data_IF_800519269098
#
_entry.id   IF_800519269098
#
_cell.length_a   1.000
_cell.length_b   1.000
_cell.length_c   1.000
_cell.angle_alpha   90.00
_cell.angle_beta   90.00
_cell.angle_gamma   90.00
#
_symmetry.space_group_name_H-M   'P 1'
#
loop_
_entity.id
_entity.type
_entity.pdbx_description
1 polymer ?
#
# COMPACT_ATOMS: atom_id res chain seq x y z
N UNK A 1 20.57 4.60 3.15
CA UNK A 1 18.41 4.13 2.94
C UNK A 1 18.02 4.61 3.79
N UNK A 2 17.02 5.65 3.79
CA UNK A 2 15.94 5.96 4.42
C UNK A 2 14.31 5.30 4.29
N UNK A 3 14.28 4.82 5.60
CA UNK A 3 13.01 3.72 5.56
C UNK A 3 11.85 4.77 6.35
N UNK A 4 10.71 4.50 6.06
CA UNK A 4 9.56 5.14 6.53
C UNK A 4 8.79 3.72 6.51
N UNK A 5 7.90 4.02 7.78
CA UNK A 5 6.77 2.99 7.89
C UNK A 5 5.55 3.40 8.54
N UNK A 6 4.38 2.88 8.07
CA UNK A 6 3.37 3.67 8.53
C UNK A 6 2.01 2.26 8.56
N UNK A 7 1.39 2.89 9.52
CA UNK A 7 0.24 1.66 9.40
C UNK A 7 -1.35 2.83 9.88
N UNK A 8 -2.15 2.26 8.73
CA UNK A 8 -3.46 2.89 8.82
C UNK A 8 -4.56 1.58 9.02
N UNK A 9 -5.86 2.15 9.16
CA UNK A 9 -6.77 1.05 9.57
C UNK A 9 -8.25 1.85 8.87
N UNK A 10 -9.19 1.47 8.71
CA UNK A 10 -10.09 1.45 8.81
C UNK A 10 -11.29 0.09 8.90
N UNK A 11 -12.51 0.44 9.67
CA UNK A 11 -13.24 -0.60 9.34
C UNK A 11 -14.88 -0.60 9.57
N UNK A 12 -15.82 -1.15 9.64
CA UNK A 12 -17.53 -0.89 9.45
C UNK A 12 -17.84 -2.01 9.63
N UNK A 13 -19.52 -1.83 10.34
CA UNK A 13 -19.73 -3.06 10.83
C UNK A 13 -21.04 -3.15 9.04
N UNK A 14 -21.31 -4.39 8.68
CA UNK A 14 -22.31 -5.11 8.06
C UNK A 14 -23.23 -6.06 8.05
N UNK A 15 -24.07 -6.39 7.48
CA UNK A 15 -25.02 -7.35 7.79
C UNK A 15 -24.87 -8.29 6.80
N UNK A 16 -24.88 -9.91 6.63
CA UNK A 16 -24.47 -10.59 5.77
C UNK A 16 -26.20 -11.28 5.58
N UNK A 17 -26.35 -11.91 4.51
CA UNK A 17 -27.15 -12.38 4.09
C UNK A 17 -27.92 -13.71 4.93
N UNK A 18 -27.08 -13.94 6.35
CA UNK A 18 -27.73 -14.75 7.07
C UNK A 18 -28.24 -13.83 8.52
N UNK A 19 -28.32 -12.53 7.81
CA UNK A 19 -28.96 -11.64 9.12
C UNK A 19 -28.05 -11.17 10.04
N UNK A 20 -27.30 -11.70 10.52
CA UNK A 20 -25.44 -11.34 11.14
C UNK A 20 -25.03 -10.30 11.01
N UNK A 21 -24.40 -9.60 12.19
CA UNK A 21 -24.10 -8.43 11.61
C UNK A 21 -22.38 -8.82 12.21
N UNK A 22 -21.59 -8.58 11.51
CA UNK A 22 -19.98 -8.71 11.61
C UNK A 22 -19.38 -6.99 10.99
N UNK A 23 -17.83 -7.10 11.50
CA UNK A 23 -17.44 -6.04 12.09
C UNK A 23 -16.24 -6.38 10.57
N UNK A 24 -16.26 -5.72 9.59
CA UNK A 24 -14.97 -5.51 8.84
C UNK A 24 -13.73 -5.09 9.38
N UNK A 25 -12.33 -5.07 8.86
CA UNK A 25 -11.60 -3.92 9.23
C UNK A 25 -10.61 -4.59 7.94
N UNK A 26 -9.68 -3.02 7.24
CA UNK A 26 -8.94 -3.05 6.29
C UNK A 26 -7.91 -2.27 6.84
N UNK A 27 -6.43 -2.64 7.34
CA UNK A 27 -5.19 -2.11 6.93
C UNK A 27 -4.33 -1.93 6.23
N UNK A 28 -3.79 -0.92 6.44
CA UNK A 28 -2.91 -0.69 4.93
C UNK A 28 -1.67 -0.66 5.94
N UNK A 29 -0.96 -1.15 6.03
CA UNK A 29 0.72 -1.03 5.46
C UNK A 29 1.76 -0.46 4.61
N UNK A 30 1.76 0.68 5.35
CA UNK A 30 2.52 1.80 3.96
C UNK A 30 3.81 1.82 4.01
N UNK A 31 4.67 1.51 3.71
CA UNK A 31 6.71 1.23 3.23
C UNK A 31 6.88 2.07 2.59
N UNK A 32 7.76 3.09 2.75
CA UNK A 32 8.88 3.88 1.73
C UNK A 32 10.16 3.86 2.16
N UNK A 33 10.79 3.54 0.50
CA UNK A 33 12.29 3.20 0.80
C UNK A 33 12.84 4.39 -0.48
N UNK A 34 14.06 5.01 0.21
CA UNK A 34 14.87 5.83 -0.27
C UNK A 34 15.81 5.66 -0.47
N UNK A 35 16.85 5.52 -1.81
CA UNK A 35 17.66 5.16 -2.57
C UNK A 35 18.27 6.06 -2.94
N UNK A 36 19.83 6.15 -3.30
CA UNK A 36 20.26 6.96 -4.80
C UNK A 36 20.69 5.90 -5.21
N UNK A 37 20.42 6.04 -6.92
CA UNK A 37 21.24 5.01 -7.44
C UNK A 37 21.94 5.66 -8.80
N UNK A 38 23.07 5.34 -9.15
CA UNK A 38 24.08 5.97 -10.19
C UNK A 38 23.29 5.83 -11.64
N UNK A 39 23.08 7.42 -11.45
CA UNK A 39 22.20 8.08 -12.76
C UNK A 39 23.60 8.24 -14.02
N UNK A 40 22.98 8.06 -15.47
CA UNK A 40 24.13 8.43 -16.55
C UNK A 40 23.03 8.76 -17.44
N UNK A 41 23.84 10.65 -17.57
CA UNK A 41 23.20 11.30 -18.72
C UNK A 41 23.36 11.28 -20.03
N UNK A 42 23.56 11.66 -21.25
CA UNK A 42 23.90 12.05 -22.04
C UNK A 42 24.17 13.43 -22.35
N UNK A 43 24.86 14.04 -22.08
CA UNK A 43 24.90 15.82 -22.29
C UNK A 43 25.85 16.30 -23.40
N UNK A 44 25.42 17.49 -23.98
CA UNK A 44 26.40 17.48 -25.31
C UNK A 44 27.22 18.76 -24.83
N UNK A 45 28.31 18.24 -25.48
CA UNK A 45 29.89 18.72 -24.90
C UNK A 45 30.47 19.48 -25.78
N UNK A 46 30.95 20.51 -26.05
CA UNK A 46 31.50 21.75 -27.12
C UNK A 46 33.01 20.99 -27.14
N UNK A 47 33.68 20.74 -27.85
CA UNK A 47 35.07 20.48 -28.22
C UNK A 47 35.71 21.40 -28.86
N UNK A 48 35.32 21.74 -29.95
CA UNK A 48 36.03 22.44 -30.36
C UNK A 48 34.71 24.19 -30.85
N UNK A 49 35.31 25.08 -31.76
CA UNK A 49 34.26 25.84 -32.18
C UNK A 49 33.44 25.28 -33.02
N UNK A 50 32.14 25.10 -32.90
CA UNK A 50 31.12 24.38 -34.05
C UNK A 50 31.14 23.05 -33.62
N UNK A 51 31.65 22.34 -32.88
CA UNK A 51 31.90 20.84 -32.96
C UNK A 51 31.38 20.47 -31.80
N UNK A 52 30.20 20.03 -31.94
CA UNK A 52 29.63 19.16 -30.27
C UNK A 52 29.67 17.57 -30.26
N UNK A 53 29.94 17.08 -29.32
CA UNK A 53 29.96 15.71 -29.06
C UNK A 53 29.21 15.46 -28.02
N UNK A 54 28.52 13.80 -27.76
CA UNK A 54 27.95 13.71 -26.95
C UNK A 54 28.90 12.88 -25.96
N UNK A 55 28.61 13.48 -24.41
CA UNK A 55 29.34 13.49 -23.05
C UNK A 55 28.67 12.41 -22.35
N UNK A 56 28.93 12.02 -21.38
CA UNK A 56 28.24 11.31 -20.09
C UNK A 56 28.48 11.85 -18.93
N UNK A 57 27.89 11.89 -18.44
CA UNK A 57 27.71 12.28 -17.09
C UNK A 57 27.05 11.65 -16.16
N UNK A 58 27.55 11.07 -14.81
CA UNK A 58 26.93 9.89 -14.34
C UNK A 58 26.92 10.88 -13.01
N UNK A 59 25.97 11.04 -11.59
CA UNK A 59 25.85 11.44 -10.48
C UNK A 59 24.59 10.66 -9.66
N UNK A 60 24.48 10.35 -8.37
CA UNK A 60 23.75 10.08 -7.73
C UNK A 60 22.41 10.34 -7.83
N UNK A 61 21.03 10.11 -8.60
CA UNK A 61 19.76 10.41 -8.27
C UNK A 61 19.22 9.73 -7.47
N UNK A 62 18.31 10.22 -6.94
CA UNK A 62 17.54 9.61 -5.59
C UNK A 62 16.33 8.98 -6.71
N UNK A 63 16.27 7.70 -6.03
CA UNK A 63 15.16 6.90 -6.37
C UNK A 63 14.14 6.53 -4.97
N UNK A 64 12.83 6.52 -5.16
CA UNK A 64 11.97 6.43 -4.41
C UNK A 64 10.77 5.32 -4.63
N UNK A 65 10.63 4.46 -3.59
CA UNK A 65 10.17 3.52 -3.37
C UNK A 65 8.78 3.22 -2.61
N UNK A 66 7.14 3.15 -3.17
CA UNK A 66 6.46 3.26 -2.26
C UNK A 66 5.92 2.08 -2.42
N UNK A 67 5.24 1.27 -1.38
CA UNK A 67 4.30 0.04 -1.06
C UNK A 67 3.20 0.44 -0.07
N UNK A 68 2.08 0.14 -0.80
CA UNK A 68 0.91 0.20 0.10
C UNK A 68 0.27 -1.19 -0.10
N UNK A 69 0.52 -2.23 1.30
CA UNK A 69 0.23 -3.42 1.46
C UNK A 69 -0.92 -3.29 2.12
N UNK A 70 -2.70 -4.13 1.93
CA UNK A 70 -3.56 -4.06 2.22
C UNK A 70 -4.14 -5.26 2.88
N UNK A 71 -4.43 -5.22 4.12
CA UNK A 71 -4.81 -6.50 4.56
C UNK A 71 -6.10 -6.68 5.38
N UNK A 72 -6.93 -7.72 5.36
CA UNK A 72 -8.21 -7.49 5.81
C UNK A 72 -8.61 -8.72 6.72
N UNK A 73 -9.31 -8.59 7.99
CA UNK A 73 -9.82 -9.41 9.09
C UNK A 73 -11.63 -9.05 8.93
N UNK A 74 -12.27 -10.30 9.51
CA UNK A 74 -13.62 -10.49 9.31
C UNK A 74 -13.91 -10.41 11.01
N UNK A 75 -14.48 -10.21 11.77
CA UNK A 75 -14.99 -10.09 13.44
C UNK A 75 -15.77 -11.32 13.08
N UNK A 76 -15.69 -12.51 14.24
CA UNK A 76 -16.68 -13.51 14.67
C UNK A 76 -17.83 -12.92 14.51
N UNK A 77 -18.86 -13.41 14.16
CA UNK A 77 -20.05 -13.00 15.37
C UNK A 77 -20.20 -12.77 16.81
N UNK A 78 -19.86 -14.04 17.05
CA UNK A 78 -19.51 -14.07 18.30
C UNK A 78 -18.13 -13.34 19.34
N UNK A 79 -17.63 -12.62 18.77
CA UNK A 79 -16.55 -12.30 19.46
C UNK A 79 -16.59 -10.51 19.56
N UNK A 80 -16.29 -10.27 20.63
CA UNK A 80 -16.24 -8.32 20.63
C UNK A 80 -15.29 -7.96 19.68
N UNK A 81 -15.77 -7.02 19.06
CA UNK A 81 -14.41 -6.44 18.15
C UNK A 81 -13.45 -5.60 18.81
N UNK A 82 -12.70 -5.87 18.28
CA UNK A 82 -11.10 -5.37 19.36
C UNK A 82 -10.21 -5.08 18.34
N UNK A 83 -10.22 -3.73 17.94
CA UNK A 83 -9.03 -2.94 17.03
C UNK A 83 -7.94 -3.51 17.35
N UNK A 84 -7.03 -3.91 18.37
CA UNK A 84 -5.88 -3.77 18.14
C UNK A 84 -5.78 -5.34 17.73
N UNK A 85 -6.70 -6.34 18.24
CA UNK A 85 -6.67 -7.81 17.59
C UNK A 85 -6.96 -7.93 16.05
N UNK A 86 -7.84 -6.95 15.97
CA UNK A 86 -7.25 -6.79 14.33
C UNK A 86 -6.38 -6.34 13.51
N UNK A 87 -5.77 -5.46 14.38
CA UNK A 87 -4.64 -4.94 13.37
C UNK A 87 -3.57 -6.16 13.55
N UNK A 88 -3.68 -6.68 14.35
CA UNK A 88 -2.41 -7.97 14.88
C UNK A 88 -3.08 -9.07 13.93
N UNK A 89 -3.84 -9.06 13.31
CA UNK A 89 -4.62 -9.99 12.43
C UNK A 89 -4.71 -9.81 11.21
N UNK A 90 -4.99 -8.25 10.69
CA UNK A 90 -3.86 -8.04 9.60
C UNK A 90 -3.02 -7.96 9.09
N UNK A 91 -1.77 -7.41 10.35
CA UNK A 91 -0.72 -7.29 9.96
C UNK A 91 0.04 -8.91 9.41
N UNK A 92 -0.53 -9.62 10.80
CA UNK A 92 0.04 -10.96 10.29
C UNK A 92 -0.23 -11.59 9.19
N UNK A 93 -1.52 -11.55 8.38
CA UNK A 93 -2.00 -11.99 7.28
C UNK A 93 -1.34 -11.02 6.40
N UNK A 94 -1.02 -9.66 6.25
CA UNK A 94 0.20 -9.03 5.35
C UNK A 94 2.02 -9.86 5.64
N UNK A 95 2.29 -10.47 6.33
CA UNK A 95 3.29 -10.56 6.56
C UNK A 95 3.48 -12.17 6.34
N UNK A 96 2.48 -12.96 5.67
CA UNK A 96 2.14 -14.15 5.32
C UNK A 96 2.07 -14.25 3.97
N UNK A 97 1.82 -13.26 2.94
CA UNK A 97 1.63 -12.85 1.94
C UNK A 97 -0.19 -13.44 1.66
N UNK A 98 -1.05 -13.12 2.37
CA UNK A 98 -2.33 -13.10 2.51
C UNK A 98 -2.69 -11.93 2.41
N UNK A 99 -2.18 -10.94 1.91
CA UNK A 99 -2.71 -9.29 1.52
C UNK A 99 -4.23 -9.70 0.80
N UNK A 100 -5.10 -8.67 1.10
CA UNK A 100 -6.13 -8.48 -0.30
C UNK A 100 -6.01 -7.48 -1.21
N UNK A 101 -4.20 -6.66 -1.07
CA UNK A 101 -4.21 -6.07 -2.62
C UNK A 101 -2.82 -5.44 -2.05
N UNK A 102 -1.74 -4.87 -3.22
CA UNK A 102 -0.40 -4.56 -3.03
C UNK A 102 -0.54 -2.82 -4.46
N UNK A 103 -0.40 -2.23 -3.98
CA UNK A 103 0.18 -0.80 -4.87
C UNK A 103 1.30 -0.41 -4.81
N UNK A 104 2.08 -0.12 -5.67
CA UNK A 104 3.71 0.07 -5.75
C UNK A 104 3.89 1.46 -6.74
N UNK A 105 4.30 2.20 -6.22
CA UNK A 105 4.68 3.37 -6.85
C UNK A 105 6.24 4.00 -6.87
N UNK A 106 6.76 4.20 -7.96
CA UNK A 106 7.83 5.05 -7.63
C UNK A 106 7.73 7.07 -7.47
N UNK A 107 6.32 7.08 -7.98
CA UNK A 107 5.96 8.78 -8.17
C UNK A 107 5.58 9.19 -6.06
N UNK A 108 6.59 10.48 -6.42
CA UNK A 108 5.77 11.12 -4.86
C UNK A 108 4.33 11.39 -5.16
N UNK A 109 3.80 12.17 -6.19
CA UNK A 109 2.41 11.95 -5.98
C UNK A 109 1.36 10.93 -5.90
N UNK A 110 1.46 9.60 -6.21
CA UNK A 110 0.93 8.68 -5.85
C UNK A 110 1.03 8.33 -4.16
N UNK A 111 0.43 7.79 -3.62
CA UNK A 111 0.45 7.34 -2.46
C UNK A 111 0.46 8.25 -1.05
N UNK A 112 -0.40 9.63 -1.53
CA UNK A 112 -0.57 10.52 -0.43
C UNK A 112 -1.53 9.83 0.85
N UNK A 113 -0.73 10.47 1.72
CA UNK A 113 -2.49 10.13 2.96
C UNK A 113 -3.97 9.62 2.58
N UNK A 114 -4.08 10.92 1.96
CA UNK A 114 -5.41 11.11 1.55
C UNK A 114 -5.71 9.74 0.35
N UNK A 115 -4.75 9.17 -0.76
CA UNK A 115 -4.79 8.66 -0.99
C UNK A 115 -4.59 6.90 -0.82
N UNK A 116 -3.99 6.93 0.45
CA UNK A 116 -4.06 5.70 1.24
C UNK A 116 -5.44 5.39 1.12
N UNK A 117 -6.08 6.68 2.56
CA UNK A 117 -6.85 5.97 3.24
C UNK A 117 -8.61 5.89 2.32
N UNK A 118 -8.41 6.74 0.99
CA UNK A 118 -9.20 6.57 -0.36
C UNK A 118 -9.38 5.05 -0.76
N UNK A 119 -7.70 4.19 -0.72
CA UNK A 119 -7.65 3.32 -1.14
C UNK A 119 -8.19 2.36 -0.28
N UNK A 120 -7.61 2.17 1.56
CA UNK A 120 -8.31 1.13 2.46
C UNK A 120 -10.13 1.40 2.68
N UNK A 121 -10.42 2.57 2.63
CA UNK A 121 -12.03 2.51 2.48
C UNK A 121 -12.77 2.22 1.37
N UNK A 122 -12.14 2.24 0.26
CA UNK A 122 -12.25 1.95 -1.35
C UNK A 122 -12.22 -0.02 -0.87
N UNK A 123 -11.35 -0.63 -0.30
CA UNK A 123 -10.99 -1.91 -0.29
C UNK A 123 -12.56 -2.20 0.67
N UNK A 124 -12.34 -1.40 1.78
CA UNK A 124 -13.39 -2.01 2.93
C UNK A 124 -14.80 -2.18 2.28
N UNK A 125 -15.44 -1.06 1.33
CA UNK A 125 -16.74 -1.16 0.94
C UNK A 125 -17.01 -2.15 0.36
N UNK A 126 -15.81 -2.28 -0.92
CA UNK A 126 -15.87 -3.63 -1.66
C UNK A 126 -16.34 -4.99 -0.98
N UNK A 127 -15.31 -5.46 0.11
CA UNK A 127 -15.42 -6.09 0.90
C UNK A 127 -16.93 -6.15 1.50
N UNK A 128 -17.07 -5.06 2.33
CA UNK A 128 -18.79 -5.10 2.97
C UNK A 128 -19.75 -5.28 1.72
N UNK A 129 -19.91 -4.84 0.62
CA UNK A 129 -20.82 -4.80 -0.62
C UNK A 129 -20.80 -6.64 -0.94
N UNK A 130 -19.81 -7.66 -0.49
CA UNK A 130 -19.83 -8.45 -0.98
C UNK A 130 -19.02 -9.94 0.20
N UNK A 131 -19.63 -8.97 1.02
CA UNK A 131 -18.98 -10.33 2.53
C UNK A 131 -19.68 -11.75 2.37
N UNK A 132 -20.60 -11.97 1.61
CA UNK A 132 -20.67 -13.29 1.49
C UNK A 132 -19.81 -14.10 0.61
N UNK A 133 -18.74 -13.36 -0.08
CA UNK A 133 -17.61 -14.60 -0.58
C UNK A 133 -16.76 -14.61 -0.08
N UNK A 134 -16.91 -13.36 1.31
CA UNK A 134 -15.39 -13.73 2.33
C UNK A 134 -15.90 -14.31 3.26
N UNK A 135 -17.03 -15.11 3.81
CA UNK A 135 -17.49 -15.75 4.68
C UNK A 135 -16.85 -17.45 4.40
N UNK A 136 -16.38 -18.01 5.39
CA UNK A 136 -16.56 -19.57 5.60
C UNK A 136 -18.11 -20.17 4.78
N UNK A 137 -17.52 -21.23 3.63
CA UNK A 137 -18.97 -21.85 3.21
C UNK A 137 -18.99 -22.77 4.43
N UNK A 138 -20.28 -22.84 5.03
CA UNK A 138 -20.92 -23.85 6.24
C UNK A 138 -20.88 -25.26 5.28
#
# INVERSE_FOLDING_TARGET
>A
MKKIKKIYESHATVTADDGVKRTVMVVGLFEQTRDYVETTQEIPVQVKPLTVVKGKVSYPAKKLHRVLTLGAAICHPNDEFDVEEGLDICLSRIRRGEDVGVIETSSSLMLTEDNIMANIESKLDYICNNIDRYLPNA
#
